data_IF_590664376892
#
_entry.id   IF_590664376892
#
_cell.length_a   1.000
_cell.length_b   1.000
_cell.length_c   1.000
_cell.angle_alpha   90.00
_cell.angle_beta   90.00
_cell.angle_gamma   90.00
#
_symmetry.space_group_name_H-M   'P 1'
#
loop_
_entity.id
_entity.type
_entity.pdbx_description
1 polymer ?
#
# COMPACT_ATOMS: atom_id res chain seq x y z
N UNK A 1 19.11 -3.69 -2.20
CA UNK A 1 19.80 -1.92 -1.61
C UNK A 1 20.43 -2.29 -0.55
N UNK A 2 21.27 -1.84 0.07
CA UNK A 2 22.34 -2.17 1.13
C UNK A 2 22.47 -0.44 1.31
N UNK A 3 22.21 -0.50 2.69
CA UNK A 3 22.56 1.15 3.25
C UNK A 3 21.88 1.86 4.80
N UNK A 4 22.45 2.68 4.90
CA UNK A 4 21.37 3.76 5.66
C UNK A 4 19.64 3.72 5.88
N UNK A 5 19.07 3.52 6.85
CA UNK A 5 17.52 3.54 6.66
C UNK A 5 17.27 5.03 6.04
N UNK A 6 18.04 6.16 5.70
CA UNK A 6 18.08 7.28 5.09
C UNK A 6 18.10 6.55 3.75
N UNK A 7 19.15 6.14 3.20
CA UNK A 7 19.88 6.11 1.97
C UNK A 7 18.66 5.00 1.19
N UNK A 8 17.98 3.99 1.89
CA UNK A 8 17.04 3.48 1.54
C UNK A 8 15.51 4.07 1.55
N UNK A 9 15.48 4.87 2.06
CA UNK A 9 13.98 5.81 2.05
C UNK A 9 14.16 7.00 1.22
N UNK A 10 15.08 7.19 0.58
CA UNK A 10 15.52 8.36 -0.80
C UNK A 10 15.16 8.01 -1.80
N UNK A 11 15.51 6.43 -2.34
CA UNK A 11 14.95 5.83 -3.31
C UNK A 11 13.61 5.18 -3.66
N UNK A 12 13.04 5.07 -2.93
CA UNK A 12 11.36 4.79 -2.00
C UNK A 12 10.45 5.84 -2.12
N UNK A 13 11.01 7.35 -1.69
CA UNK A 13 10.38 8.13 -1.88
C UNK A 13 10.84 8.88 -3.38
N UNK A 14 11.88 8.55 -3.60
CA UNK A 14 12.00 9.46 -5.44
C UNK A 14 10.98 8.20 -6.37
N UNK A 15 10.71 7.22 -5.73
CA UNK A 15 9.72 6.82 -7.11
C UNK A 15 8.46 6.84 -6.65
N UNK A 16 7.91 7.04 -5.24
CA UNK A 16 6.78 7.45 -4.96
C UNK A 16 6.26 9.17 -5.30
N UNK A 17 7.28 9.71 -5.63
CA UNK A 17 7.28 10.92 -5.78
C UNK A 17 7.16 11.40 -7.39
N UNK A 18 7.73 10.24 -8.18
CA UNK A 18 7.90 10.87 -9.70
C UNK A 18 6.77 9.58 -9.91
N UNK A 19 5.55 9.20 -9.25
CA UNK A 19 4.61 8.21 -9.79
C UNK A 19 5.12 7.18 -10.38
N UNK A 20 6.67 6.42 -9.95
CA UNK A 20 6.92 4.66 -10.61
C UNK A 20 6.30 3.97 -10.01
N UNK A 21 5.91 3.98 -8.72
CA UNK A 21 5.23 3.00 -7.96
C UNK A 21 4.45 3.30 -6.77
N UNK A 22 3.25 2.99 -6.47
CA UNK A 22 2.07 2.87 -5.44
C UNK A 22 2.61 2.57 -4.31
N UNK A 23 3.45 1.38 -4.35
CA UNK A 23 3.96 0.80 -3.43
C UNK A 23 4.83 -0.35 -3.74
N UNK A 24 5.41 -1.43 -2.45
CA UNK A 24 6.52 -2.23 -2.82
C UNK A 24 6.20 -3.19 -2.20
N UNK A 25 6.83 -4.68 -3.15
CA UNK A 25 6.95 -5.90 -2.41
C UNK A 25 8.34 -6.06 -1.96
N UNK A 26 8.48 -6.04 -0.79
CA UNK A 26 10.24 -6.12 -0.11
C UNK A 26 9.87 -8.13 -0.13
N UNK A 27 11.42 -8.42 -0.81
CA UNK A 27 11.79 -10.11 -0.20
C UNK A 27 12.93 -10.06 0.30
N UNK A 28 12.88 -10.11 1.20
CA UNK A 28 14.29 -10.34 2.49
C UNK A 28 15.06 -11.72 2.04
N UNK A 29 16.32 -11.52 1.99
CA UNK A 29 17.18 -12.51 1.98
C UNK A 29 17.47 -13.52 3.09
N UNK A 30 16.96 -13.09 4.19
CA UNK A 30 16.68 -13.70 5.51
C UNK A 30 15.80 -13.33 6.43
N UNK A 31 15.17 -14.48 7.21
CA UNK A 31 13.92 -13.78 7.98
C UNK A 31 14.37 -14.52 9.36
N UNK A 32 14.18 -14.00 10.17
CA UNK A 32 12.94 -12.87 10.22
C UNK A 32 13.71 -11.30 10.28
N UNK A 33 15.30 -11.43 10.74
CA UNK A 33 16.03 -10.23 11.15
C UNK A 33 15.93 -9.27 10.01
N UNK A 34 15.78 -9.73 8.95
CA UNK A 34 16.04 -8.70 7.79
C UNK A 34 14.43 -7.74 7.79
N UNK A 35 13.60 -8.63 8.02
CA UNK A 35 12.28 -7.99 8.22
C UNK A 35 12.35 -6.78 9.68
N UNK A 36 13.01 -7.45 10.34
CA UNK A 36 13.03 -6.77 12.10
C UNK A 36 13.47 -5.72 11.80
N UNK A 37 14.43 -5.54 11.39
CA UNK A 37 15.66 -4.29 11.26
C UNK A 37 14.94 -3.41 9.98
N UNK A 38 14.25 -3.69 8.98
CA UNK A 38 13.57 -2.69 8.15
C UNK A 38 12.32 -2.16 8.83
N UNK A 39 11.53 -2.81 9.37
CA UNK A 39 10.28 -2.63 10.48
C UNK A 39 10.78 -1.60 11.70
N UNK A 40 12.17 -1.47 12.07
CA UNK A 40 12.24 -0.88 13.19
C UNK A 40 13.09 0.14 12.79
N UNK A 41 13.85 0.41 11.68
CA UNK A 41 14.94 1.36 11.44
C UNK A 41 14.25 2.61 10.55
N UNK A 42 13.93 1.59 8.90
CA UNK A 42 13.33 2.68 7.56
C UNK A 42 12.05 2.81 7.79
N UNK A 43 10.70 1.99 8.14
CA UNK A 43 9.66 2.15 8.48
C UNK A 43 9.50 3.62 9.42
N UNK A 44 10.08 3.81 10.46
CA UNK A 44 10.03 4.84 10.93
C UNK A 44 10.22 6.17 10.55
N UNK A 45 11.17 5.77 9.42
CA UNK A 45 11.99 7.46 8.58
C UNK A 45 11.22 7.57 7.15
N UNK A 46 10.69 6.18 6.87
CA UNK A 46 9.38 6.53 6.06
C UNK A 46 8.27 7.32 6.44
N UNK A 47 7.77 6.90 7.76
CA UNK A 47 6.76 8.04 8.68
C UNK A 47 6.79 9.14 8.72
N UNK A 48 8.08 9.36 9.40
CA UNK A 48 9.13 10.80 9.66
C UNK A 48 8.26 11.84 8.34
N UNK A 49 9.14 11.22 7.15
CA UNK A 49 8.93 11.99 6.12
C UNK A 49 7.32 11.95 5.32
N UNK A 50 6.08 11.09 5.72
CA UNK A 50 4.70 11.31 5.52
C UNK A 50 4.23 10.09 4.34
N UNK A 51 5.15 9.14 4.23
CA UNK A 51 5.54 8.28 2.83
C UNK A 51 4.61 7.35 3.50
N UNK A 52 4.44 6.91 4.68
CA UNK A 52 3.60 5.85 5.49
C UNK A 52 2.97 6.34 6.35
N UNK A 53 1.88 5.56 6.77
CA UNK A 53 0.77 5.37 7.69
C UNK A 53 1.59 5.51 8.97
N UNK A 54 1.15 6.27 9.96
CA UNK A 54 1.51 5.71 11.60
C UNK A 54 0.97 4.52 12.05
N UNK A 55 0.15 4.36 11.79
CA UNK A 55 -1.41 3.66 12.46
C UNK A 55 -2.44 3.26 11.56
N UNK A 56 -2.72 1.99 11.37
CA UNK A 56 -4.30 1.78 11.08
C UNK A 56 -5.48 1.86 11.48
N UNK A 57 -6.17 2.35 10.17
CA UNK A 57 -7.41 3.44 10.31
C UNK A 57 -8.46 2.74 10.15
N UNK A 58 -8.46 1.34 9.67
CA UNK A 58 -9.26 0.51 8.89
C UNK A 58 -9.53 -1.05 9.66
N UNK A 59 -9.98 -1.76 9.29
CA UNK A 59 -10.10 -3.43 9.81
C UNK A 59 -9.88 -4.54 8.87
N UNK A 60 -9.82 -3.78 7.32
CA UNK A 60 -9.86 -4.66 6.39
C UNK A 60 -8.17 -3.75 5.18
N UNK A 61 -8.36 -5.27 4.88
CA UNK A 61 -6.79 -4.82 4.26
C UNK A 61 -7.27 -4.11 2.50
N UNK A 62 -8.89 -3.98 2.51
CA UNK A 62 -9.16 -2.80 1.13
C UNK A 62 -9.00 -1.09 1.78
N UNK A 63 -9.49 -1.09 3.32
CA UNK A 63 -9.53 -0.22 3.68
C UNK A 63 -7.92 0.59 4.17
N UNK A 64 -7.11 -0.64 4.36
CA UNK A 64 -5.34 -0.11 4.31
C UNK A 64 -4.56 0.08 2.74
N UNK A 65 -5.25 -0.12 1.99
CA UNK A 65 -4.80 -0.02 0.29
C UNK A 65 -6.03 1.48 -0.42
N UNK A 66 -7.17 1.60 0.56
CA UNK A 66 -7.83 2.51 -0.47
C UNK A 66 -8.81 1.80 -1.01
N UNK A 67 -9.14 1.03 -1.30
CA UNK A 67 -9.97 0.62 -2.15
C UNK A 67 -11.69 0.36 -1.63
N UNK A 68 -12.52 0.78 -2.27
CA UNK A 68 -13.86 0.28 -1.48
C UNK A 68 -14.10 -1.17 -1.78
N UNK A 69 -15.51 -1.57 -0.99
CA UNK A 69 -16.21 -2.80 -1.09
C UNK A 69 -16.58 -3.09 -2.12
N UNK A 70 -16.45 -4.19 -3.15
CA UNK A 70 -17.13 -4.40 -4.04
C UNK A 70 -18.80 -4.86 -3.38
N UNK A 71 -19.98 -4.24 -4.18
CA UNK A 71 -21.02 -5.06 -3.80
C UNK A 71 -21.70 -6.23 -4.30
N UNK A 72 -21.88 -7.45 -3.93
CA UNK A 72 -22.07 -8.48 -4.31
C UNK A 72 -23.06 -8.77 -5.38
N UNK A 73 -22.71 -9.14 -6.86
CA UNK A 73 -23.46 -9.17 -7.82
C UNK A 73 -24.93 -10.00 -7.55
N UNK A 74 -24.85 -10.80 -6.70
CA UNK A 74 -26.21 -11.56 -6.53
C UNK A 74 -27.03 -10.60 -5.52
N UNK A 75 -26.56 -10.05 -5.13
CA UNK A 75 -28.07 -9.03 -3.92
C UNK A 75 -28.09 -7.83 -4.65
N UNK A 76 -27.59 -7.13 -5.47
CA UNK A 76 -27.98 -6.35 -6.71
C UNK A 76 -29.24 -6.36 -7.52
N UNK A 77 -30.03 -5.33 -7.23
CA UNK A 77 -31.69 -5.59 -7.77
C UNK A 77 -31.49 -5.01 -9.13
N UNK A 78 -32.07 -5.67 -10.86
CA UNK A 78 -32.01 -5.50 -11.81
C UNK A 78 -31.43 -4.34 -12.48
N UNK A 79 -32.18 -2.99 -11.99
CA UNK A 79 -31.78 -2.00 -12.01
C UNK A 79 -30.62 -1.64 -11.49
N UNK A 80 -29.64 -1.69 -11.00
CA UNK A 80 -28.22 -1.73 -10.60
C UNK A 80 -27.43 -2.17 -11.43
N UNK A 81 -27.82 -3.27 -11.81
CA UNK A 81 -26.70 -4.41 -13.14
C UNK A 81 -26.78 -3.45 -14.43
N UNK A 82 -28.19 -2.87 -14.75
CA UNK A 82 -27.61 -2.08 -16.12
C UNK A 82 -26.30 -0.55 -16.14
N UNK A 83 -26.66 0.03 -14.82
CA UNK A 83 -25.83 1.62 -14.52
C UNK A 83 -24.35 0.88 -14.61
N UNK A 84 -23.94 0.17 -14.03
CA UNK A 84 -22.80 -0.12 -13.72
C UNK A 84 -22.36 -1.21 -15.14
N UNK A 85 -23.01 -1.52 -15.96
CA UNK A 85 -22.67 -2.22 -17.33
C UNK A 85 -22.39 -0.77 -18.28
N UNK A 86 -23.13 0.21 -18.15
CA UNK A 86 -23.02 1.48 -19.00
C UNK A 86 -21.86 2.00 -18.71
N UNK A 87 -21.12 2.10 -17.40
CA UNK A 87 -20.28 2.89 -16.43
C UNK A 87 -18.72 2.24 -16.64
N UNK A 88 -19.17 1.04 -17.05
CA UNK A 88 -17.76 0.36 -17.56
C UNK A 88 -17.22 -0.03 -19.22
N UNK A 89 -18.19 0.76 -19.85
CA UNK A 89 -17.65 0.95 -21.55
C UNK A 89 -17.47 2.47 -21.87
#
# INVERSE_FOLDING_TARGET
MIGTPQSIADPLQQWFEEAGADGFNIMWPWLPGGLSEFADTVVPELQRRGLFRTGYTGRTLRDHLGLPRPVNRYTQTPRERGELATAAS
#
